data_IF_350932130521
#
_entry.id   IF_350932130521
#
_cell.length_a   1.000
_cell.length_b   1.000
_cell.length_c   1.000
_cell.angle_alpha   90.00
_cell.angle_beta   90.00
_cell.angle_gamma   90.00
#
_symmetry.space_group_name_H-M   'P 1'
#
loop_
_entity.id
_entity.type
_entity.pdbx_description
1 polymer ?
#
# COMPACT_ATOMS: atom_id res chain seq x y z
N UNK A 1 33.90 -6.32 41.82
CA UNK A 1 33.70 -6.75 40.65
C UNK A 1 32.51 -7.89 40.11
N UNK A 2 31.93 -8.69 41.81
CA UNK A 2 31.55 -9.62 41.69
C UNK A 2 29.76 -9.50 41.18
N UNK A 3 29.34 -8.68 41.80
CA UNK A 3 27.57 -8.25 41.86
C UNK A 3 26.55 -8.16 41.05
N UNK A 4 27.76 -7.73 39.66
CA UNK A 4 27.58 -7.45 38.13
C UNK A 4 26.77 -8.56 37.80
N UNK A 5 27.06 -9.60 37.61
CA UNK A 5 26.85 -10.98 37.08
C UNK A 5 25.62 -11.33 37.83
N UNK A 6 25.45 -11.37 39.30
CA UNK A 6 24.90 -11.79 39.97
C UNK A 6 23.63 -11.03 39.52
N UNK A 7 23.75 -9.98 39.72
CA UNK A 7 22.13 -9.07 39.51
C UNK A 7 21.93 -10.01 37.69
N UNK A 8 22.86 -9.54 37.00
CA UNK A 8 22.05 -10.37 35.15
C UNK A 8 21.12 -11.70 35.71
N UNK A 9 22.40 -12.54 36.15
CA UNK A 9 21.78 -14.09 36.62
C UNK A 9 20.15 -13.69 37.15
N UNK A 10 20.23 -13.18 38.69
CA UNK A 10 18.45 -12.86 39.20
C UNK A 10 17.54 -12.05 38.38
N UNK A 11 18.03 -11.10 37.76
CA UNK A 11 17.19 -10.55 36.68
C UNK A 11 16.57 -11.90 35.65
N UNK A 12 17.58 -12.26 34.97
CA UNK A 12 17.04 -13.57 34.02
C UNK A 12 16.50 -14.55 34.68
N UNK A 13 16.52 -15.14 35.63
CA UNK A 13 15.74 -15.97 36.25
C UNK A 13 14.67 -15.53 37.02
N UNK A 14 14.27 -14.49 37.09
CA UNK A 14 12.91 -13.65 37.00
C UNK A 14 12.51 -13.31 35.84
N UNK A 15 12.44 -13.72 34.83
CA UNK A 15 12.20 -13.26 33.59
C UNK A 15 11.30 -14.58 32.35
N UNK A 16 12.47 -16.00 33.11
CA UNK A 16 11.88 -17.19 32.56
C UNK A 16 10.69 -17.51 32.69
N UNK A 17 10.09 -17.66 33.51
CA UNK A 17 8.62 -17.95 34.35
C UNK A 17 7.44 -17.27 32.97
N UNK A 18 7.74 -16.06 32.33
CA UNK A 18 7.08 -15.15 31.69
C UNK A 18 6.97 -15.75 30.30
N UNK A 19 8.12 -16.32 29.86
CA UNK A 19 8.37 -17.29 28.46
C UNK A 19 7.62 -18.13 28.34
N UNK A 20 7.25 -19.04 29.75
CA UNK A 20 6.27 -20.15 29.45
C UNK A 20 5.12 -20.11 30.41
N UNK A 21 4.51 -18.61 29.89
CA UNK A 21 3.12 -18.60 30.17
C UNK A 21 1.98 -19.28 29.95
N UNK A 22 1.28 -19.96 30.67
CA UNK A 22 0.03 -20.59 30.39
C UNK A 22 -0.55 -20.51 28.71
N UNK A 23 -0.60 -21.26 27.81
CA UNK A 23 -1.37 -20.43 26.77
C UNK A 23 -3.03 -20.75 27.43
N UNK A 24 -3.51 -19.07 26.84
CA UNK A 24 -5.24 -18.91 27.36
C UNK A 24 -5.63 -20.11 27.22
N UNK A 25 -6.66 -20.73 28.03
CA UNK A 25 -7.56 -21.65 27.78
C UNK A 25 -8.67 -21.27 26.74
N UNK A 26 -8.42 -22.18 25.44
CA UNK A 26 -9.47 -21.20 24.41
C UNK A 26 -10.22 -22.61 24.37
N UNK A 27 -10.01 -23.85 24.18
CA UNK A 27 -10.86 -25.10 24.37
C UNK A 27 -12.38 -24.49 24.80
N UNK A 28 -12.14 -23.76 26.15
CA UNK A 28 -13.77 -23.48 26.91
C UNK A 28 -14.66 -22.65 26.02
N UNK A 29 -14.17 -22.27 25.23
CA UNK A 29 -14.90 -21.69 23.65
C UNK A 29 -15.42 -22.46 22.53
N UNK A 30 -14.66 -23.30 22.49
CA UNK A 30 -15.21 -24.46 21.59
C UNK A 30 -16.48 -24.93 22.44
N UNK A 31 -17.99 -24.67 21.51
CA UNK A 31 -19.07 -25.64 21.64
C UNK A 31 -19.10 -26.85 21.44
N UNK A 32 -19.58 -28.15 21.99
CA UNK A 32 -19.64 -29.71 21.41
C UNK A 32 -20.02 -29.24 20.00
N UNK A 33 -20.78 -28.27 19.39
CA UNK A 33 -21.42 -27.99 17.94
C UNK A 33 -20.37 -27.66 17.05
N UNK A 34 -19.57 -26.91 17.48
CA UNK A 34 -18.36 -26.62 17.33
C UNK A 34 -17.66 -27.61 16.67
N UNK A 35 -16.55 -28.72 17.99
CA UNK A 35 -16.05 -29.57 17.39
C UNK A 35 -16.88 -30.46 16.92
N UNK A 36 -18.01 -31.06 17.27
CA UNK A 36 -18.89 -32.03 15.90
C UNK A 36 -18.96 -30.82 14.73
N UNK A 37 -18.69 -29.51 14.24
CA UNK A 37 -19.03 -29.57 12.91
C UNK A 37 -17.97 -29.57 12.10
N UNK A 38 -18.76 -29.92 10.87
CA UNK A 38 -17.59 -30.62 9.93
C UNK A 38 -16.38 -29.67 9.55
N UNK A 39 -15.45 -30.05 8.96
CA UNK A 39 -14.14 -29.40 8.60
C UNK A 39 -14.36 -28.55 7.65
N UNK A 40 -14.03 -27.22 7.21
CA UNK A 40 -14.34 -26.01 6.04
C UNK A 40 -13.56 -26.86 4.87
N UNK A 41 -13.95 -26.77 3.81
CA UNK A 41 -13.71 -27.17 2.54
C UNK A 41 -12.23 -26.14 2.51
N UNK A 42 -10.87 -27.07 2.60
CA UNK A 42 -9.84 -26.43 1.94
C UNK A 42 -9.45 -26.24 0.49
N UNK A 43 -9.12 -24.42 0.06
CA UNK A 43 -9.51 -24.75 -0.87
C UNK A 43 -7.86 -23.95 -1.07
N UNK A 44 -7.25 -24.77 -2.41
CA UNK A 44 -6.15 -23.93 -3.13
C UNK A 44 -5.15 -22.84 -2.65
N UNK A 45 -4.21 -22.36 -2.47
CA UNK A 45 -3.97 -20.70 -2.18
C UNK A 45 -3.39 -20.45 -3.31
N UNK A 46 -2.67 -21.20 -4.19
CA UNK A 46 -1.86 -21.04 -5.22
C UNK A 46 -2.85 -19.87 -5.91
N UNK A 47 -4.23 -20.49 -7.14
CA UNK A 47 -4.55 -19.42 -7.54
C UNK A 47 -5.32 -17.90 -6.91
N UNK A 48 -5.53 -17.67 -5.36
CA UNK A 48 -5.35 -16.77 -5.39
C UNK A 48 -4.48 -15.71 -4.99
N UNK A 49 -3.12 -16.37 -5.04
CA UNK A 49 -1.88 -15.76 -5.24
C UNK A 49 -1.48 -15.14 -6.40
N UNK A 50 -1.70 -16.21 -7.54
CA UNK A 50 -1.37 -15.97 -8.97
C UNK A 50 -2.50 -14.53 -9.58
N UNK A 51 -3.43 -14.90 -8.86
CA UNK A 51 -4.81 -13.57 -9.20
C UNK A 51 -4.23 -12.18 -8.27
N UNK A 52 -3.84 -12.55 -6.85
CA UNK A 52 -2.96 -11.15 -6.47
C UNK A 52 -2.01 -10.92 -6.96
N UNK A 53 -1.04 -11.57 -7.63
CA UNK A 53 0.25 -10.95 -8.78
C UNK A 53 0.11 -10.41 -9.88
N UNK A 54 -1.09 -10.85 -10.27
CA UNK A 54 -1.65 -10.50 -11.85
C UNK A 54 -2.09 -9.08 -11.87
N UNK A 55 -3.16 -8.58 -10.63
CA UNK A 55 -3.48 -7.76 -10.42
C UNK A 55 -2.65 -6.58 -9.90
N UNK A 56 -1.10 -6.94 -9.70
CA UNK A 56 -0.34 -5.83 -9.14
C UNK A 56 0.26 -4.71 -10.46
N UNK A 57 -0.14 -3.59 -9.65
CA UNK A 57 0.35 -1.99 -10.83
C UNK A 57 1.38 -2.16 -10.61
N UNK A 58 2.67 -2.62 -11.47
CA UNK A 58 4.31 -1.85 -11.22
C UNK A 58 4.34 -0.29 -11.16
N UNK A 59 4.23 0.01 -9.84
CA UNK A 59 4.30 0.90 -9.83
C UNK A 59 5.60 2.61 -10.27
N UNK A 60 6.95 1.54 -10.85
CA UNK A 60 7.75 2.58 -11.49
C UNK A 60 6.99 2.56 -12.66
N UNK A 61 6.72 1.48 -13.43
CA UNK A 61 6.20 1.84 -14.85
C UNK A 61 5.37 2.86 -14.90
N UNK A 62 4.18 2.41 -13.85
CA UNK A 62 2.82 3.64 -13.96
C UNK A 62 3.18 5.14 -13.92
N UNK A 63 4.17 5.08 -13.14
CA UNK A 63 5.09 6.50 -12.79
C UNK A 63 5.44 7.49 -13.78
N UNK A 64 6.60 6.39 -14.25
CA UNK A 64 6.99 6.79 -15.67
C UNK A 64 5.72 7.48 -16.97
N UNK A 65 4.93 6.45 -16.80
CA UNK A 65 4.01 6.62 -17.64
C UNK A 65 2.81 7.53 -17.31
N UNK A 66 2.85 8.47 -16.78
CA UNK A 66 2.04 9.15 -15.99
C UNK A 66 2.95 10.33 -16.10
N UNK A 67 4.37 10.34 -15.59
CA UNK A 67 5.01 11.75 -15.72
C UNK A 67 5.51 11.87 -16.88
N UNK A 68 5.69 11.20 -18.02
CA UNK A 68 5.67 11.65 -19.46
C UNK A 68 3.89 12.16 -19.97
N UNK A 69 2.98 11.62 -19.38
CA UNK A 69 2.01 12.38 -20.02
C UNK A 69 1.64 13.81 -19.31
N UNK A 70 2.04 13.80 -18.26
CA UNK A 70 1.97 15.39 -17.27
C UNK A 70 3.29 16.37 -17.93
N UNK A 71 3.89 15.80 -18.55
CA UNK A 71 4.91 16.68 -18.95
C UNK A 71 4.40 16.95 -20.48
N UNK A 72 3.94 15.86 -21.41
CA UNK A 72 3.36 15.99 -22.12
C UNK A 72 2.70 17.48 -22.66
N UNK A 73 0.94 16.89 -21.30
CA UNK A 73 0.24 17.88 -21.49
C UNK A 73 0.40 19.34 -21.06
N UNK A 74 1.58 19.65 -20.18
CA UNK A 74 2.02 20.80 -19.86
C UNK A 74 2.82 21.70 -20.78
N UNK A 75 3.56 20.93 -21.79
CA UNK A 75 3.97 21.30 -22.85
C UNK A 75 2.84 21.73 -24.26
N UNK A 76 1.44 21.32 -23.83
CA UNK A 76 0.57 21.55 -25.19
C UNK A 76 -0.20 22.66 -24.28
N UNK A 77 -0.40 23.14 -23.42
CA UNK A 77 -0.60 24.02 -22.23
C UNK A 77 0.27 25.25 -23.07
N UNK A 78 1.60 25.35 -22.73
CA UNK A 78 2.45 26.64 -22.53
C UNK A 78 1.82 26.88 -24.19
N UNK A 79 2.01 26.22 -25.24
CA UNK A 79 1.52 26.24 -26.29
C UNK A 79 0.48 27.36 -26.68
N UNK A 80 -0.78 27.24 -25.95
CA UNK A 80 -2.16 27.41 -25.97
C UNK A 80 -2.24 28.62 -25.64
N UNK A 81 -1.59 28.50 -24.20
CA UNK A 81 -1.45 29.89 -23.81
C UNK A 81 -1.01 31.29 -24.71
N UNK A 82 -0.24 31.09 -25.72
CA UNK A 82 0.39 32.09 -26.59
C UNK A 82 -0.90 32.78 -26.89
N UNK A 83 -0.54 33.97 -27.26
CA UNK A 83 -1.28 34.73 -28.26
C UNK A 83 -1.88 34.46 -29.52
N UNK A 84 -3.05 33.53 -30.07
CA UNK A 84 -3.55 33.27 -31.21
C UNK A 84 -3.47 33.57 -32.38
N UNK A 85 -3.79 34.85 -32.20
CA UNK A 85 -3.73 36.01 -33.22
C UNK A 85 -2.76 36.76 -33.48
N UNK A 86 -1.65 37.46 -33.97
CA UNK A 86 -0.84 38.07 -34.33
C UNK A 86 -1.72 39.88 -34.32
N UNK A 87 -0.56 40.86 -33.69
CA UNK A 87 -1.47 42.34 -33.65
C UNK A 87 -2.15 42.65 -34.99
N UNK A 88 -1.42 42.49 -36.06
CA UNK A 88 -2.54 43.10 -37.32
C UNK A 88 -3.56 42.22 -37.46
N UNK A 89 -3.71 40.95 -36.86
CA UNK A 89 -4.90 40.05 -36.84
C UNK A 89 -5.78 40.29 -36.08
N UNK A 90 -5.57 40.68 -34.76
CA UNK A 90 -6.63 41.28 -33.96
C UNK A 90 -6.73 42.66 -34.49
N UNK A 91 -6.33 43.42 -35.04
CA UNK A 91 -6.52 44.62 -35.90
C UNK A 91 -7.77 44.55 -36.73
N UNK A 92 -7.02 43.13 -38.30
CA UNK A 92 -8.21 43.26 -38.30
C UNK A 92 -9.80 42.70 -38.22
N UNK A 93 -9.37 41.62 -37.20
CA UNK A 93 -10.93 41.54 -36.59
C UNK A 93 -11.88 42.31 -35.73
N UNK A 94 -10.72 43.51 -34.86
CA UNK A 94 -11.63 44.89 -34.59
C UNK A 94 -12.27 45.63 -35.92
N UNK A 95 -11.47 45.78 -36.92
CA UNK A 95 -12.14 46.84 -37.57
C UNK A 95 -13.40 45.78 -38.14
N UNK A 96 -13.78 44.81 -38.80
CA UNK A 96 -14.41 43.97 -39.08
C UNK A 96 -15.56 43.77 -38.21
N UNK A 97 -15.38 43.92 -37.08
CA UNK A 97 -16.52 43.89 -35.83
C UNK A 97 -17.72 45.07 -35.62
N UNK A 98 -16.89 46.37 -35.99
CA UNK A 98 -17.38 47.49 -36.42
C UNK A 98 -18.59 47.79 -37.59
#
# INVERSE_FOLDING_TARGET
MMMRPIYGLCALALLLPAACTQFPALDSRATPELLAAEYPALVPVDPLLAAARAGQVDTRQTEAALAGRVANLQARAARLRGAVLSGPEKQRLAQGLR
#
